data_IF_897950843665
#
_entry.id   IF_897950843665
#
_cell.length_a   1.000
_cell.length_b   1.000
_cell.length_c   1.000
_cell.angle_alpha   90.00
_cell.angle_beta   90.00
_cell.angle_gamma   90.00
#
_symmetry.space_group_name_H-M   'P 1'
#
loop_
_entity.id
_entity.type
_entity.pdbx_description
1 polymer ?
#
# COMPACT_ATOMS: atom_id res chain seq x y z
N UNK A 1 14.03 -17.58 23.25
CA UNK A 1 12.56 -17.72 22.14
C UNK A 1 12.62 -18.19 20.59
N UNK A 2 11.52 -18.93 20.34
CA UNK A 2 11.43 -19.02 18.93
C UNK A 2 10.27 -18.13 18.84
N UNK A 3 10.69 -16.89 17.95
CA UNK A 3 10.09 -15.76 17.68
C UNK A 3 8.57 -16.11 17.14
N UNK A 4 7.66 -15.97 17.70
CA UNK A 4 6.24 -16.21 17.95
C UNK A 4 6.14 -14.73 17.19
N UNK A 5 5.54 -15.29 15.82
CA UNK A 5 4.39 -14.14 15.06
C UNK A 5 3.49 -13.68 15.90
N UNK A 6 3.52 -12.33 16.15
CA UNK A 6 2.42 -12.25 17.19
C UNK A 6 1.02 -10.82 16.52
N UNK A 7 1.77 -10.92 15.37
CA UNK A 7 0.99 -10.11 14.22
C UNK A 7 1.40 -10.61 12.69
N UNK A 8 0.77 -10.34 11.52
CA UNK A 8 0.97 -10.46 10.13
C UNK A 8 0.22 -9.43 9.74
N UNK A 9 1.31 -8.87 8.63
CA UNK A 9 0.58 -8.03 8.06
C UNK A 9 0.04 -8.53 6.76
N UNK A 10 -1.66 -8.12 6.44
CA UNK A 10 -2.21 -8.22 5.22
C UNK A 10 -2.24 -7.25 4.36
N UNK A 11 -1.75 -7.21 3.12
CA UNK A 11 -2.24 -6.38 1.75
C UNK A 11 -3.29 -6.26 1.46
N UNK A 12 -4.13 -7.86 1.17
CA UNK A 12 -5.92 -7.86 1.22
C UNK A 12 -6.17 -9.31 1.66
N UNK A 13 -7.18 -9.47 1.75
CA UNK A 13 -8.05 -10.52 1.76
C UNK A 13 -7.47 -11.53 0.80
N UNK A 14 -8.24 -10.92 -0.37
CA UNK A 14 -7.93 -11.43 -1.59
C UNK A 14 -6.50 -12.58 -2.32
N UNK A 15 -5.52 -11.96 -1.35
CA UNK A 15 -3.83 -12.44 -1.56
C UNK A 15 -3.56 -13.09 -0.45
N UNK A 16 -4.39 -13.37 0.20
CA UNK A 16 -4.18 -14.07 1.17
C UNK A 16 -4.70 -15.59 0.84
N UNK A 17 -5.93 -15.60 -0.08
CA UNK A 17 -6.27 -16.96 -0.28
C UNK A 17 -5.33 -17.44 -1.92
N UNK A 18 -4.93 -17.18 -1.95
CA UNK A 18 -3.89 -17.05 -3.21
C UNK A 18 -3.10 -17.45 -2.88
N UNK A 19 -1.85 -17.01 -1.76
CA UNK A 19 -0.48 -17.64 -0.96
C UNK A 19 -1.34 -18.56 -0.35
N UNK A 20 -2.29 -19.15 0.31
CA UNK A 20 -2.67 -20.62 0.99
C UNK A 20 -2.98 -21.48 0.02
N UNK A 21 -3.36 -21.20 -1.32
CA UNK A 21 -3.73 -21.94 -2.50
C UNK A 21 -1.96 -22.53 -3.04
N UNK A 22 -0.74 -21.67 -2.85
CA UNK A 22 0.58 -21.73 -3.48
C UNK A 22 1.47 -22.35 -2.58
N UNK A 23 0.99 -22.06 -0.97
CA UNK A 23 1.95 -22.56 -0.40
C UNK A 23 0.72 -23.78 0.64
N UNK A 24 -0.13 -23.72 0.72
CA UNK A 24 -1.21 -24.68 1.48
C UNK A 24 -0.49 -26.19 0.85
N UNK A 25 -0.16 -27.38 2.09
CA UNK A 25 0.05 -28.85 1.40
C UNK A 25 -0.91 -28.59 0.97
N UNK A 26 -1.58 -29.66 0.31
CA UNK A 26 -2.85 -30.62 0.26
C UNK A 26 -3.60 -31.10 1.72
N UNK A 27 -4.50 -30.54 1.65
CA UNK A 27 -4.83 -31.15 3.05
C UNK A 27 -6.09 -31.70 1.95
N UNK A 28 -6.02 -33.03 1.63
CA UNK A 28 -7.27 -33.97 1.97
C UNK A 28 -8.50 -33.64 2.44
N UNK A 29 -9.35 -32.43 2.00
CA UNK A 29 -10.47 -32.40 2.14
C UNK A 29 -11.34 -32.15 1.50
N UNK A 30 -11.45 -33.77 1.05
CA UNK A 30 -12.55 -34.09 0.06
C UNK A 30 -13.96 -33.88 0.63
N UNK A 31 -14.34 -32.91 0.10
CA UNK A 31 -15.68 -32.61 -0.52
C UNK A 31 -16.11 -31.91 -1.40
N UNK A 32 -16.46 -32.91 -2.59
CA UNK A 32 -16.82 -32.83 -4.00
C UNK A 32 -17.47 -31.28 -4.20
N UNK A 33 -16.50 -30.66 -5.02
CA UNK A 33 -16.73 -29.56 -6.56
C UNK A 33 -16.96 -29.85 -7.58
N UNK A 34 -18.04 -30.15 -8.05
CA UNK A 34 -18.12 -30.60 -10.12
C UNK A 34 -16.70 -30.06 -10.88
N UNK A 35 -15.80 -30.62 -10.81
CA UNK A 35 -14.83 -29.83 -12.00
C UNK A 35 -15.70 -29.53 -13.29
N UNK A 36 -15.94 -28.12 -14.01
CA UNK A 36 -16.17 -27.81 -14.68
C UNK A 36 -14.67 -27.38 -15.44
N UNK A 37 -14.72 -28.24 -16.42
CA UNK A 37 -13.48 -28.23 -17.49
C UNK A 37 -13.28 -26.85 -17.94
N UNK A 38 -11.86 -26.64 -17.54
CA UNK A 38 -11.16 -25.71 -18.64
C UNK A 38 -10.21 -26.72 -20.00
N UNK A 39 -10.78 -25.75 -20.80
CA UNK A 39 -10.14 -26.34 -22.33
C UNK A 39 -9.28 -25.12 -22.45
N UNK A 40 -7.93 -25.37 -22.89
CA UNK A 40 -6.88 -24.84 -23.09
C UNK A 40 -6.89 -24.42 -24.37
N UNK A 41 -5.65 -22.96 -25.04
CA UNK A 41 -5.28 -22.54 -26.55
C UNK A 41 -6.62 -21.37 -26.84
N UNK A 42 -6.10 -20.37 -27.10
CA UNK A 42 -5.88 -19.23 -27.91
C UNK A 42 -4.79 -18.04 -26.89
N UNK A 43 -3.74 -18.11 -27.75
CA UNK A 43 -2.97 -17.07 -27.68
C UNK A 43 -3.76 -16.17 -28.89
N UNK A 44 -3.72 -14.32 -28.22
CA UNK A 44 -4.05 -13.69 -28.66
C UNK A 44 -3.65 -12.27 -28.23
N UNK A 45 -3.12 -11.27 -28.36
CA UNK A 45 -3.24 -10.43 -28.35
C UNK A 45 -3.95 -9.20 -29.03
N UNK A 46 -4.31 -8.80 -27.99
CA UNK A 46 -5.50 -7.38 -28.40
C UNK A 46 -5.53 -6.22 -27.38
N UNK A 47 -5.38 -5.22 -27.60
CA UNK A 47 -5.56 -4.01 -27.19
C UNK A 47 -7.01 -3.60 -26.34
N UNK A 48 -6.86 -3.02 -25.86
CA UNK A 48 -7.98 -2.51 -24.70
C UNK A 48 -8.05 -0.69 -24.67
N UNK A 49 -8.57 -0.64 -25.34
CA UNK A 49 -9.07 0.99 -25.49
C UNK A 49 -9.90 1.16 -24.49
N UNK A 50 -10.04 1.85 -23.10
CA UNK A 50 -11.22 2.07 -22.50
C UNK A 50 -11.54 3.49 -22.32
N UNK A 51 -12.53 3.67 -23.70
CA UNK A 51 -13.78 4.13 -23.80
C UNK A 51 -14.69 3.99 -22.42
N UNK A 52 -15.03 4.58 -21.22
CA UNK A 52 -16.18 4.53 -20.69
C UNK A 52 -17.25 5.35 -21.64
N UNK A 53 -18.92 4.21 -21.24
CA UNK A 53 -19.99 4.84 -20.74
C UNK A 53 -20.85 4.22 -20.41
N UNK A 54 -21.90 4.09 -19.42
CA UNK A 54 -22.52 3.54 -18.39
C UNK A 54 -24.38 3.38 -18.82
N UNK A 55 -24.48 1.68 -17.88
CA UNK A 55 -26.05 1.70 -17.83
C UNK A 55 -25.81 0.76 -18.40
N UNK A 56 -26.22 -0.47 -17.70
CA UNK A 56 -27.55 -1.45 -17.56
C UNK A 56 -27.32 -2.68 -17.17
N UNK A 57 -27.67 -3.41 -16.31
CA UNK A 57 -27.74 -4.89 -16.06
C UNK A 57 -27.34 -5.62 -14.72
N UNK A 58 -28.73 -5.09 -13.75
CA UNK A 58 -28.68 -5.62 -11.92
C UNK A 58 -28.78 -7.32 -12.34
N UNK A 59 -27.80 -7.78 -11.09
CA UNK A 59 -28.34 -9.55 -10.71
C UNK A 59 -27.44 -10.51 -11.01
N UNK A 60 -26.27 -10.98 -10.14
CA UNK A 60 -25.97 -11.79 -9.37
C UNK A 60 -25.71 -11.37 -8.05
N UNK A 61 -26.68 -11.21 -7.09
CA UNK A 61 -25.86 -11.26 -5.59
C UNK A 61 -25.05 -11.89 -5.31
N UNK A 62 -23.45 -11.78 -5.19
CA UNK A 62 -22.64 -12.40 -4.58
C UNK A 62 -23.04 -11.60 -2.68
N UNK A 63 -23.16 -12.17 -2.20
CA UNK A 63 -23.62 -11.92 -0.87
C UNK A 63 -22.17 -11.63 -0.33
N UNK A 64 -21.40 -10.13 -0.19
CA UNK A 64 -20.47 -9.43 0.43
C UNK A 64 -20.37 -9.92 1.68
N UNK A 65 -20.18 -10.80 2.44
CA UNK A 65 -19.42 -10.66 3.87
C UNK A 65 -18.22 -10.08 3.85
N UNK A 66 -17.84 -8.71 4.18
CA UNK A 66 -17.01 -8.32 4.54
C UNK A 66 -16.30 -9.16 6.01
N UNK A 67 -15.38 -9.54 5.56
CA UNK A 67 -14.01 -10.15 6.63
C UNK A 67 -13.64 -8.80 7.46
N UNK A 68 -13.97 -7.44 7.80
CA UNK A 68 -14.07 -6.85 8.64
C UNK A 68 -15.35 -7.01 9.67
N UNK A 69 -16.02 -8.00 9.56
CA UNK A 69 -17.27 -8.50 9.97
C UNK A 69 -17.35 -9.86 10.65
N UNK A 70 -16.26 -10.18 10.53
CA UNK A 70 -15.71 -11.71 11.20
C UNK A 70 -14.66 -12.35 11.89
N UNK A 71 -13.86 -10.22 11.68
CA UNK A 71 -13.02 -10.41 12.69
C UNK A 71 -12.61 -10.28 13.17
N UNK A 72 -13.79 -9.30 13.80
CA UNK A 72 -14.09 -7.92 14.96
C UNK A 72 -14.07 -8.85 16.26
N UNK A 73 -14.95 -10.26 16.16
CA UNK A 73 -15.43 -11.07 17.68
C UNK A 73 -14.28 -12.16 17.74
N UNK A 74 -12.89 -13.11 17.29
CA UNK A 74 -13.20 -13.99 17.82
C UNK A 74 -11.89 -14.80 17.43
N UNK A 75 -10.59 -14.10 16.54
CA UNK A 75 -9.76 -15.03 16.32
C UNK A 75 -8.30 -14.03 16.71
N UNK A 76 -8.01 -14.91 17.34
CA UNK A 76 -6.85 -13.98 18.39
C UNK A 76 -5.69 -14.14 17.71
N UNK A 77 -5.79 -13.91 16.41
CA UNK A 77 -4.44 -13.33 15.45
C UNK A 77 -5.02 -11.90 15.17
N UNK A 78 -3.46 -11.25 15.74
CA UNK A 78 -3.49 -10.33 15.61
C UNK A 78 -3.67 -9.37 14.05
N UNK A 79 -4.08 -9.50 13.17
CA UNK A 79 -3.97 -9.18 11.60
C UNK A 79 -3.90 -7.67 11.54
N UNK A 80 -2.77 -6.88 11.30
CA UNK A 80 -2.26 -5.54 11.27
C UNK A 80 -2.89 -5.58 9.60
N UNK A 81 -3.26 -4.08 9.32
CA UNK A 81 -3.51 -3.43 8.28
C UNK A 81 -1.97 -3.15 7.40
N UNK A 82 -1.59 -3.79 6.18
CA UNK A 82 -0.12 -2.85 5.75
C UNK A 82 0.00 -1.24 5.70
N UNK A 83 0.54 -1.04 6.38
CA UNK A 83 0.80 0.77 6.17
C UNK A 83 1.09 1.24 4.90
N UNK A 84 1.92 0.50 4.49
CA UNK A 84 1.85 0.96 2.64
C UNK A 84 1.15 0.56 2.18
N UNK A 85 0.26 -0.64 2.25
CA UNK A 85 -1.18 -0.20 1.28
C UNK A 85 -2.03 0.64 1.96
N UNK A 86 -2.07 0.82 3.07
CA UNK A 86 -2.70 2.78 3.27
C UNK A 86 -2.64 3.82 3.17
N UNK A 87 -1.20 3.68 2.83
CA UNK A 87 -0.53 4.89 2.16
C UNK A 87 -0.79 4.35 0.21
N UNK A 88 -1.10 3.91 0.14
CA UNK A 88 -1.62 3.34 -1.34
C UNK A 88 -2.20 3.78 -1.42
N UNK A 89 -3.51 3.22 -0.72
CA UNK A 89 -4.87 4.10 -0.54
C UNK A 89 -5.29 5.24 -0.50
N UNK A 90 -4.05 6.29 0.67
CA UNK A 90 -3.97 7.51 0.64
C UNK A 90 -3.83 8.65 -0.98
N UNK A 91 -3.13 7.68 -1.52
CA UNK A 91 -2.43 8.20 -2.57
C UNK A 91 -3.07 8.02 -4.25
N UNK A 92 -3.83 6.94 -4.07
CA UNK A 92 -5.03 6.96 -4.75
C UNK A 92 -6.03 7.16 -5.16
N UNK A 93 -7.07 6.31 -4.08
CA UNK A 93 -8.51 6.18 -3.82
C UNK A 93 -8.88 7.51 -3.25
N UNK A 94 -8.37 8.02 -1.99
CA UNK A 94 -8.64 9.56 -1.54
C UNK A 94 -7.91 10.79 -2.17
N UNK A 95 -6.78 10.61 -2.93
CA UNK A 95 -6.35 11.50 -3.78
C UNK A 95 -7.45 11.87 -4.77
N UNK A 96 -7.65 10.71 -5.16
CA UNK A 96 -9.08 11.11 -6.44
C UNK A 96 -10.29 12.06 -5.73
N UNK A 97 -10.60 12.34 -4.64
CA UNK A 97 -11.47 13.29 -4.00
C UNK A 97 -11.14 14.81 -4.57
N UNK A 98 -10.15 14.58 -4.85
CA UNK A 98 -9.64 16.35 -5.67
C UNK A 98 -9.78 16.44 -6.66
N UNK A 99 -10.34 15.62 -7.47
CA UNK A 99 -10.72 15.93 -8.78
C UNK A 99 -12.01 16.38 -8.93
N UNK A 100 -12.76 16.55 -7.52
CA UNK A 100 -14.16 17.33 -7.53
C UNK A 100 -14.33 18.46 -7.51
N UNK A 101 -12.53 18.87 -7.26
CA UNK A 101 -12.65 20.03 -8.17
C UNK A 101 -12.62 20.57 -9.57
N UNK A 102 -13.18 20.86 -10.30
CA UNK A 102 -12.91 21.56 -11.82
C UNK A 102 -11.66 22.44 -12.27
N UNK A 103 -11.37 23.28 -10.93
CA UNK A 103 -9.66 24.02 -11.86
C UNK A 103 -8.38 22.88 -11.77
N UNK A 104 -8.83 22.10 -10.44
CA UNK A 104 -7.65 21.49 -10.08
C UNK A 104 -7.77 20.13 -11.82
N UNK A 105 -8.76 19.12 -11.69
CA UNK A 105 -9.35 18.52 -12.60
C UNK A 105 -8.34 18.70 -13.64
N UNK A 106 -9.43 20.13 -14.54
CA UNK A 106 -8.49 20.73 -15.72
C UNK A 106 -7.24 21.10 -15.51
N UNK A 107 -6.34 21.66 -14.47
CA UNK A 107 -5.07 21.94 -14.95
C UNK A 107 -4.37 20.36 -14.83
N UNK A 108 -5.06 19.78 -14.06
CA UNK A 108 -3.90 17.91 -14.06
C UNK A 108 -3.99 17.62 -15.50
N UNK A 109 -5.70 17.82 -16.00
CA UNK A 109 -5.59 16.63 -17.05
C UNK A 109 -4.45 17.59 -18.51
N UNK A 110 -4.79 18.72 -18.01
CA UNK A 110 -3.65 19.15 -18.97
C UNK A 110 -2.30 19.51 -19.31
N UNK A 111 -1.51 19.63 -17.91
CA UNK A 111 -0.24 19.04 -17.56
C UNK A 111 0.10 17.57 -17.81
N UNK A 112 -0.85 16.77 -16.91
CA UNK A 112 -0.13 15.48 -17.13
C UNK A 112 -0.76 14.54 -18.35
N UNK A 113 -1.79 14.90 -19.55
CA UNK A 113 -1.43 14.74 -20.57
C UNK A 113 -0.46 14.69 -22.02
N UNK A 114 -0.04 16.13 -21.41
CA UNK A 114 1.14 16.36 -22.42
C UNK A 114 2.53 15.82 -21.81
N UNK A 115 2.64 15.74 -20.60
CA UNK A 115 4.11 14.89 -20.33
C UNK A 115 3.78 13.22 -20.62
N UNK A 116 2.24 12.85 -20.35
CA UNK A 116 2.13 11.44 -21.04
C UNK A 116 2.54 11.12 -22.37
N UNK A 117 2.11 11.78 -23.33
CA UNK A 117 2.66 12.38 -24.59
C UNK A 117 4.12 11.94 -25.23
N UNK A 118 4.00 12.51 -24.03
CA UNK A 118 6.05 12.25 -24.73
C UNK A 118 7.01 11.05 -24.18
N UNK A 119 5.96 11.02 -23.19
CA UNK A 119 6.56 9.62 -22.27
C UNK A 119 6.03 8.04 -23.21
N UNK A 120 4.91 8.46 -23.70
CA UNK A 120 4.29 7.26 -24.72
C UNK A 120 5.34 7.39 -26.21
N UNK A 121 5.52 8.32 -26.74
CA UNK A 121 6.32 8.57 -27.74
C UNK A 121 7.86 7.40 -27.56
N UNK A 122 8.79 7.92 -26.27
CA UNK A 122 9.69 7.33 -25.93
C UNK A 122 9.72 6.13 -25.62
N UNK A 123 8.52 5.20 -25.61
CA UNK A 123 8.28 4.11 -25.10
C UNK A 123 7.56 3.41 -25.99
N UNK A 124 7.65 3.69 -26.93
CA UNK A 124 6.96 3.14 -28.20
C UNK A 124 7.94 2.34 -29.01
N UNK A 125 8.76 3.94 -29.87
CA UNK A 125 10.02 3.85 -30.80
C UNK A 125 11.15 4.10 -29.54
N UNK A 126 12.63 2.92 -30.54
CA UNK A 126 13.54 3.35 -29.97
C UNK A 126 14.05 4.50 -31.09
N UNK A 127 13.96 4.64 -31.98
CA UNK A 127 14.19 6.12 -33.05
C UNK A 127 13.89 7.20 -32.33
N UNK A 128 12.52 7.14 -32.19
CA UNK A 128 12.07 8.10 -31.38
C UNK A 128 12.60 8.83 -30.45
N UNK A 129 13.05 7.41 -29.11
CA UNK A 129 13.44 7.64 -28.01
C UNK A 129 15.37 8.19 -28.17
N UNK A 130 15.81 8.04 -29.32
CA UNK A 130 17.33 8.52 -29.79
C UNK A 130 16.94 9.83 -30.33
N UNK A 131 15.98 10.23 -30.65
CA UNK A 131 16.01 11.83 -31.10
C UNK A 131 15.73 12.68 -30.01
N UNK A 132 14.88 12.01 -28.94
CA UNK A 132 14.61 12.72 -28.13
C UNK A 132 15.97 12.71 -27.12
N UNK A 133 16.64 11.72 -26.75
CA UNK A 133 18.27 11.64 -26.53
C UNK A 133 19.00 12.67 -27.12
N UNK A 134 19.11 13.21 -28.61
CA UNK A 134 19.77 13.66 -29.04
C UNK A 134 18.85 15.07 -29.34
N UNK A 135 18.03 15.66 -28.75
CA UNK A 135 17.13 17.02 -29.10
C UNK A 135 17.25 16.69 -27.36
N UNK A 136 16.75 16.73 -26.48
CA UNK A 136 16.95 16.63 -24.59
C UNK A 136 18.84 16.80 -24.11
N UNK A 137 19.40 15.88 -25.10
CA UNK A 137 20.72 15.47 -24.42
C UNK A 137 21.03 14.79 -23.20
N UNK A 138 19.61 13.88 -23.13
CA UNK A 138 19.28 13.45 -21.85
C UNK A 138 18.40 12.23 -22.15
N UNK A 139 18.25 11.36 -21.82
CA UNK A 139 17.76 10.25 -21.49
C UNK A 139 16.14 10.29 -20.97
N UNK A 140 14.85 10.58 -21.03
CA UNK A 140 14.00 10.48 -20.70
C UNK A 140 13.67 9.57 -19.46
N UNK A 141 13.25 10.23 -18.41
CA UNK A 141 12.52 9.11 -17.21
C UNK A 141 11.27 9.01 -17.11
N UNK A 142 10.70 7.46 -17.64
CA UNK A 142 9.32 7.34 -17.88
C UNK A 142 8.72 6.33 -16.86
N UNK A 143 6.73 6.71 -16.60
CA UNK A 143 6.75 6.19 -15.09
C UNK A 143 6.90 4.72 -15.63
N UNK A 144 6.68 3.61 -14.50
CA UNK A 144 6.45 2.85 -14.41
C UNK A 144 5.51 2.26 -13.23
N UNK A 145 4.17 1.50 -14.24
CA UNK A 145 2.69 1.51 -13.57
C UNK A 145 3.32 0.50 -12.62
N UNK A 146 3.99 -0.49 -12.57
CA UNK A 146 4.00 -1.54 -11.88
C UNK A 146 4.92 -1.13 -10.52
N UNK A 147 5.60 0.40 -10.21
CA UNK A 147 6.20 1.30 -9.29
C UNK A 147 5.44 2.38 -8.70
N UNK A 148 5.34 2.70 -7.72
CA UNK A 148 3.96 3.82 -7.28
C UNK A 148 4.67 4.90 -7.21
N UNK A 149 5.57 4.84 -6.89
CA UNK A 149 6.66 6.38 -6.93
C UNK A 149 7.24 6.84 -8.07
N UNK A 150 7.15 5.93 -9.55
CA UNK A 150 7.79 6.19 -10.86
C UNK A 150 7.32 7.00 -11.12
N UNK A 151 6.01 7.61 -11.01
CA UNK A 151 5.41 8.41 -11.91
C UNK A 151 5.69 9.91 -11.22
N UNK A 152 5.96 9.75 -9.87
CA UNK A 152 6.31 11.13 -9.22
C UNK A 152 8.04 11.28 -9.46
N UNK A 153 8.88 10.36 -9.75
CA UNK A 153 10.31 10.38 -10.42
C UNK A 153 10.34 11.00 -11.16
N UNK A 154 9.76 10.70 -12.73
CA UNK A 154 9.80 10.96 -14.12
C UNK A 154 9.01 12.30 -13.90
N UNK A 155 7.98 12.79 -12.98
CA UNK A 155 7.66 14.11 -13.04
C UNK A 155 8.59 15.26 -12.53
N UNK A 156 9.16 14.70 -11.06
CA UNK A 156 10.37 15.94 -10.99
C UNK A 156 11.21 15.54 -11.53
N UNK A 157 11.58 15.18 -12.32
CA UNK A 157 13.31 15.02 -13.47
C UNK A 157 12.82 15.38 -14.88
N UNK A 158 11.33 15.62 -15.13
CA UNK A 158 10.50 16.47 -16.57
C UNK A 158 10.41 17.68 -15.81
N UNK A 159 10.06 17.70 -15.04
CA UNK A 159 9.44 19.27 -14.36
C UNK A 159 11.16 20.19 -14.50
N UNK A 160 12.13 19.42 -13.79
CA UNK A 160 13.48 20.24 -13.65
C UNK A 160 13.58 20.19 -15.15
N UNK A 161 13.72 20.16 -16.08
CA UNK A 161 13.93 19.89 -17.75
C UNK A 161 13.40 20.92 -18.46
N UNK A 162 11.72 21.19 -17.92
CA UNK A 162 11.04 22.24 -18.32
C UNK A 162 11.36 23.38 -17.98
N UNK A 163 11.53 23.84 -16.33
CA UNK A 163 12.18 24.69 -15.89
C UNK A 163 13.79 25.37 -15.98
N UNK A 164 14.50 23.98 -16.70
CA UNK A 164 15.77 24.69 -16.92
C UNK A 164 16.23 24.92 -18.47
N UNK A 165 15.21 23.70 -19.89
CA UNK A 165 15.43 23.96 -21.08
C UNK A 165 13.87 23.09 -21.57
N UNK A 166 13.35 24.44 -21.58
CA UNK A 166 12.04 24.42 -22.13
C UNK A 166 12.06 24.19 -23.41
N UNK A 167 12.56 25.14 -24.10
CA UNK A 167 12.92 25.19 -25.03
C UNK A 167 13.58 23.87 -25.97
N UNK A 168 14.02 23.17 -25.74
CA UNK A 168 14.90 21.92 -26.28
C UNK A 168 13.34 20.99 -25.81
N UNK A 169 12.66 20.55 -25.23
CA UNK A 169 11.29 19.67 -25.15
C UNK A 169 10.25 20.01 -25.92
N UNK A 170 10.65 21.72 -27.02
CA UNK A 170 9.22 22.10 -27.73
C UNK A 170 10.17 21.88 -29.09
N UNK A 171 11.23 21.80 -29.52
CA UNK A 171 12.29 21.36 -30.41
C UNK A 171 11.99 19.60 -30.54
N UNK A 172 11.32 18.77 -29.91
CA UNK A 172 11.35 17.44 -30.03
C UNK A 172 10.14 17.34 -30.77
N UNK A 173 10.54 17.09 -32.39
CA UNK A 173 9.65 17.66 -33.10
C UNK A 173 9.78 15.73 -34.25
N UNK A 174 8.78 14.76 -33.45
CA UNK A 174 8.43 13.36 -33.88
C UNK A 174 7.43 13.65 -35.19
N UNK A 175 7.47 13.11 -36.23
CA UNK A 175 6.52 13.44 -37.58
C UNK A 175 5.25 12.49 -37.06
N UNK A 176 5.00 11.78 -35.91
CA UNK A 176 3.69 11.31 -35.91
C UNK A 176 3.49 11.90 -34.24
N UNK A 177 3.81 13.12 -33.84
CA UNK A 177 3.65 13.23 -32.36
C UNK A 177 3.94 14.79 -32.47
N UNK A 178 2.46 15.76 -32.42
CA UNK A 178 2.61 16.90 -32.18
C UNK A 178 2.79 17.46 -30.66
N UNK A 179 3.74 17.57 -30.14
CA UNK A 179 3.72 18.08 -28.71
C UNK A 179 3.29 19.59 -28.53
N UNK A 180 2.25 19.37 -27.74
CA UNK A 180 1.76 20.87 -27.22
C UNK A 180 2.75 21.90 -26.32
N UNK A 181 2.97 22.79 -26.50
CA UNK A 181 3.96 23.40 -26.40
C UNK A 181 3.25 23.78 -24.56
N UNK A 182 4.30 23.47 -23.55
CA UNK A 182 4.60 23.80 -22.08
C UNK A 182 3.90 24.77 -21.80
N UNK A 183 3.10 25.80 -20.99
CA UNK A 183 3.10 26.75 -20.18
C UNK A 183 3.68 27.38 -18.86
N UNK A 184 4.02 28.22 -18.85
CA UNK A 184 4.36 28.82 -17.32
C UNK A 184 3.32 28.07 -15.88
N UNK A 185 1.83 28.22 -16.40
CA UNK A 185 0.96 27.14 -15.58
C UNK A 185 1.37 25.53 -15.73
N UNK A 186 1.56 24.95 -16.80
CA UNK A 186 1.50 23.69 -16.56
C UNK A 186 3.38 23.34 -15.80
N UNK A 187 4.17 24.35 -15.74
CA UNK A 187 5.46 24.32 -15.41
C UNK A 187 5.03 24.41 -13.43
N UNK A 188 4.47 25.39 -13.36
CA UNK A 188 4.03 25.55 -11.83
C UNK A 188 3.18 24.65 -10.99
N UNK A 189 1.61 23.98 -12.04
CA UNK A 189 1.52 23.05 -11.75
C UNK A 189 2.39 21.40 -11.15
N UNK A 190 3.27 21.41 -12.53
CA UNK A 190 4.31 20.66 -12.05
C UNK A 190 5.32 20.32 -11.34
N UNK A 191 5.68 21.71 -10.65
CA UNK A 191 6.07 22.10 -9.63
C UNK A 191 5.42 21.66 -8.35
N UNK A 192 4.37 22.46 -8.02
CA UNK A 192 3.35 21.82 -6.73
C UNK A 192 3.32 20.58 -6.78
N UNK A 193 3.32 19.71 -8.16
CA UNK A 193 2.83 18.64 -7.66
C UNK A 193 3.66 17.76 -7.12
N UNK A 194 5.25 18.24 -7.68
CA UNK A 194 6.81 17.51 -7.15
C UNK A 194 6.63 18.03 -5.38
N UNK A 195 6.57 19.17 -4.49
CA UNK A 195 6.66 19.66 -2.96
C UNK A 195 5.56 18.60 -3.01
N UNK A 196 4.01 18.72 -3.18
CA UNK A 196 3.12 17.70 -2.60
C UNK A 196 3.40 16.08 -2.37
N UNK A 197 3.51 15.57 -3.59
CA UNK A 197 3.89 13.96 -3.46
C UNK A 197 5.18 13.34 -2.95
N UNK A 198 6.04 14.42 -3.02
CA UNK A 198 7.59 14.03 -2.56
C UNK A 198 7.22 13.67 -0.89
N UNK A 199 6.55 14.20 -0.47
CA UNK A 199 6.44 14.17 1.22
C UNK A 199 5.80 12.53 1.56
N UNK A 200 4.61 12.32 0.00
CA UNK A 200 4.15 10.75 0.42
C UNK A 200 5.13 9.68 -0.45
N UNK A 201 5.75 9.88 -1.39
CA UNK A 201 6.88 9.44 -1.95
C UNK A 201 7.92 8.97 -0.84
N UNK A 202 8.64 9.46 -0.25
CA UNK A 202 9.52 9.77 0.65
C UNK A 202 9.20 9.18 1.99
N UNK A 203 7.74 9.12 2.07
CA UNK A 203 6.83 8.21 3.61
C UNK A 203 6.87 6.93 3.32
N UNK A 204 6.34 6.47 1.73
CA UNK A 204 6.18 5.05 1.34
C UNK A 204 7.55 4.49 1.28
N UNK A 205 8.53 5.37 0.38
CA UNK A 205 10.14 4.64 0.37
C UNK A 205 10.79 4.35 1.75
N UNK A 206 10.63 5.03 2.51
CA UNK A 206 10.81 4.64 4.29
C UNK A 206 9.90 3.34 4.73
N UNK A 207 8.87 3.49 4.61
CA UNK A 207 8.04 2.21 5.48
C UNK A 207 8.21 1.07 4.53
N UNK A 208 8.28 1.11 3.10
CA UNK A 208 8.18 -0.14 2.15
C UNK A 208 10.04 -0.87 2.31
N UNK A 209 11.22 0.27 2.67
CA UNK A 209 12.31 0.07 2.77
C UNK A 209 12.50 -1.24 3.92
N UNK A 210 12.98 -2.01 3.65
CA UNK A 210 14.06 -3.30 4.43
C UNK A 210 14.47 -3.05 5.55
N UNK A 211 15.56 -1.72 5.49
CA UNK A 211 16.13 -1.55 6.68
C UNK A 211 15.02 -0.72 7.26
N UNK A 212 13.92 0.10 7.46
CA UNK A 212 13.23 0.64 8.41
C UNK A 212 11.89 -0.16 8.53
N UNK A 213 11.05 -1.62 7.60
CA UNK A 213 10.36 -1.62 8.24
C UNK A 213 9.96 -2.54 8.91
N UNK A 214 10.17 -1.65 9.85
CA UNK A 214 9.45 -2.07 11.22
C UNK A 214 8.65 -1.29 11.95
N UNK A 215 7.88 -1.86 13.28
CA UNK A 215 7.16 -1.07 13.93
C UNK A 215 6.86 0.43 14.33
N UNK A 216 8.08 0.30 14.83
CA UNK A 216 8.64 2.14 16.02
C UNK A 216 9.18 2.69 15.00
N UNK A 217 9.32 2.09 13.42
CA UNK A 217 9.79 3.25 12.28
C UNK A 217 8.27 4.28 11.64
N UNK A 218 7.34 3.53 12.02
CA UNK A 218 5.89 3.96 11.34
C UNK A 218 5.10 5.10 11.94
N UNK A 219 4.75 4.90 13.01
CA UNK A 219 4.46 6.25 13.75
C UNK A 219 5.29 7.43 12.93
N UNK A 220 6.53 7.39 13.52
CA UNK A 220 7.43 8.66 13.30
C UNK A 220 7.34 9.07 11.79
N UNK A 221 7.09 8.53 10.96
CA UNK A 221 7.21 8.45 9.22
C UNK A 221 5.57 9.05 9.47
N UNK A 222 4.69 8.29 9.89
CA UNK A 222 3.33 9.07 9.24
C UNK A 222 2.94 10.69 9.86
N UNK A 223 3.94 10.90 11.12
CA UNK A 223 3.60 12.08 11.75
C UNK A 223 4.40 12.81 11.00
N UNK A 224 5.53 12.78 10.82
CA UNK A 224 6.68 14.10 10.14
C UNK A 224 6.02 13.88 8.20
N UNK A 225 5.38 12.76 8.26
CA UNK A 225 4.14 13.32 7.00
C UNK A 225 3.44 14.07 7.19
N UNK A 226 2.73 14.22 7.94
CA UNK A 226 1.43 15.28 8.34
C UNK A 226 2.28 16.20 8.46
N UNK A 227 3.39 16.65 9.18
CA UNK A 227 3.85 17.48 9.75
C UNK A 227 4.32 18.49 8.03
N UNK A 228 5.32 17.56 7.21
CA UNK A 228 5.86 18.66 6.28
C UNK A 228 4.77 18.85 5.39
N UNK A 229 3.35 17.74 4.80
CA UNK A 229 2.31 18.25 4.13
C UNK A 229 1.44 19.82 4.87
N UNK A 230 1.13 19.49 6.58
CA UNK A 230 0.95 20.94 6.54
C UNK A 230 1.96 22.38 6.44
N UNK A 231 3.18 22.17 6.45
CA UNK A 231 4.59 23.01 6.40
C UNK A 231 3.68 23.20 4.70
N UNK A 232 3.85 22.65 3.75
CA UNK A 232 3.23 22.48 2.19
C UNK A 232 1.90 23.78 2.52
N UNK A 233 0.93 23.19 2.95
CA UNK A 233 -0.24 23.83 3.24
C UNK A 233 -0.48 25.17 3.59
N UNK A 234 0.61 25.58 4.47
CA UNK A 234 1.12 26.94 4.70
C UNK A 234 1.89 27.77 3.57
N UNK A 235 2.56 27.61 2.77
CA UNK A 235 2.40 27.82 0.85
C UNK A 235 1.29 27.90 0.37
N UNK A 236 1.83 29.15 -0.26
CA UNK A 236 0.27 29.63 -1.32
C UNK A 236 0.65 28.54 -2.08
N UNK A 237 -0.37 27.60 -2.51
CA UNK A 237 -0.87 26.59 -3.63
C UNK A 237 -1.40 27.19 -4.31
N UNK A 238 -1.35 27.50 -5.59
CA UNK A 238 -2.08 27.84 -6.87
C UNK A 238 -3.44 26.61 -7.55
N UNK A 239 -2.80 25.00 -7.55
CA UNK A 239 -3.19 24.47 -7.89
C UNK A 239 -3.62 23.16 -6.97
N UNK A 240 -2.57 22.92 -5.96
CA UNK A 240 -2.72 21.28 -5.52
C UNK A 240 -3.50 21.50 -4.04
N UNK A 241 -3.98 22.77 -3.60
CA UNK A 241 -4.25 22.71 -2.40
C UNK A 241 -5.40 22.00 -2.14
N UNK A 242 -6.90 21.32 -3.30
CA UNK A 242 -7.87 20.34 -3.00
C UNK A 242 -6.63 19.02 -2.83
N UNK A 243 -6.10 18.73 -3.42
CA UNK A 243 -5.47 17.51 -3.35
C UNK A 243 -4.76 17.33 -2.44
N UNK A 244 -4.25 18.07 -1.77
CA UNK A 244 -3.24 18.34 -0.36
C UNK A 244 -4.44 18.17 0.57
N UNK A 245 -5.38 18.48 0.51
CA UNK A 245 -6.20 18.56 1.69
C UNK A 245 -7.17 17.05 1.51
N UNK A 246 -7.29 16.50 0.35
CA UNK A 246 -7.59 14.88 0.05
C UNK A 246 -6.46 13.73 1.03
N UNK A 247 -5.26 14.11 0.56
CA UNK A 247 -4.30 13.15 0.78
C UNK A 247 -4.23 13.16 2.89
N UNK A 248 -4.10 14.55 3.59
CA UNK A 248 -4.42 14.82 4.80
C UNK A 248 -5.07 14.37 5.01
N UNK A 249 -6.70 14.77 4.96
CA UNK A 249 -7.44 13.66 4.72
C UNK A 249 -7.76 12.49 5.31
N UNK A 250 -7.38 11.68 4.40
CA UNK A 250 -6.72 10.13 3.83
C UNK A 250 -5.87 9.92 5.07
N UNK A 251 -5.01 10.19 5.09
CA UNK A 251 -3.90 9.88 6.15
C UNK A 251 -5.00 10.17 7.82
N UNK A 252 -5.55 10.82 7.79
CA UNK A 252 -5.97 11.24 9.14
C UNK A 252 -7.12 10.12 9.08
N UNK A 253 -7.53 9.41 8.27
CA UNK A 253 -8.97 8.49 8.22
C UNK A 253 -8.27 7.05 8.27
N UNK A 254 -6.85 7.06 7.79
CA UNK A 254 -6.68 5.36 7.72
C UNK A 254 -5.48 5.41 8.22
N UNK A 255 -4.57 6.20 8.45
CA UNK A 255 -3.33 6.06 9.75
C UNK A 255 -3.76 6.98 11.10
N UNK A 256 -4.46 7.47 11.42
CA UNK A 256 -4.83 8.62 12.20
C UNK A 256 -5.09 7.70 13.64
N UNK A 257 -5.66 6.34 13.51
CA UNK A 257 -6.01 5.55 14.79
C UNK A 257 -4.54 5.09 14.95
N UNK A 258 -3.48 5.00 14.57
CA UNK A 258 -2.39 4.27 14.53
C UNK A 258 -1.52 5.41 15.57
N UNK A 259 -1.45 6.46 15.47
CA UNK A 259 -1.35 7.74 16.45
C UNK A 259 -1.71 7.59 17.77
N UNK A 260 -2.72 6.81 17.83
CA UNK A 260 -3.56 7.24 19.33
C UNK A 260 -3.22 5.63 19.76
N UNK A 261 -2.81 4.63 18.95
CA UNK A 261 -2.79 3.05 19.80
C UNK A 261 -1.22 3.32 20.51
N UNK A 262 -1.43 2.63 21.75
CA UNK A 262 -0.13 2.24 22.48
C UNK A 262 0.56 1.80 22.75
N UNK A 263 0.42 0.29 21.60
CA UNK A 263 1.40 -0.44 21.25
C UNK A 263 2.56 0.67 20.04
N UNK A 264 1.85 1.01 18.98
CA UNK A 264 2.57 1.89 18.36
C UNK A 264 3.69 2.84 18.86
N UNK A 265 2.80 3.44 19.44
CA UNK A 265 3.41 4.65 20.64
C UNK A 265 4.56 3.55 21.27
N UNK A 266 4.67 3.00 21.96
CA UNK A 266 5.70 1.94 23.05
C UNK A 266 6.63 1.72 22.02
N UNK A 267 6.49 0.82 21.07
CA UNK A 267 7.30 0.23 19.83
C UNK A 267 8.40 1.56 18.70
N UNK A 268 7.66 2.91 18.94
CA UNK A 268 8.35 4.11 18.72
C UNK A 268 9.15 4.08 19.90
N UNK A 269 8.71 4.47 21.35
CA UNK A 269 9.71 4.87 21.96
C UNK A 269 10.79 4.29 22.51
N UNK A 270 10.44 2.79 22.32
CA UNK A 270 11.94 1.96 22.37
C UNK A 270 12.74 2.25 21.42
N UNK A 271 12.51 2.77 20.24
CA UNK A 271 12.82 2.28 19.20
C UNK A 271 14.72 3.50 18.93
N UNK A 272 15.45 2.87 18.97
CA UNK A 272 17.25 3.42 19.21
C UNK A 272 17.26 4.91 18.40
N UNK A 273 16.93 4.94 17.42
CA UNK A 273 16.92 6.22 17.09
C UNK A 273 15.98 7.39 17.08
N UNK A 274 14.73 6.85 17.40
CA UNK A 274 13.56 7.72 17.58
C UNK A 274 12.62 8.38 18.91
N UNK A 275 13.34 7.66 20.11
CA UNK A 275 13.12 7.61 21.03
C UNK A 275 11.62 8.07 21.56
N UNK A 276 11.43 8.48 22.76
CA UNK A 276 10.26 9.56 23.76
C UNK A 276 10.24 10.77 22.95
N UNK A 277 11.13 11.17 22.67
CA UNK A 277 11.50 12.55 22.04
C UNK A 277 10.91 13.03 20.73
N UNK A 278 10.67 12.09 19.71
CA UNK A 278 9.30 12.34 18.34
C UNK A 278 8.27 12.20 18.99
N UNK A 279 7.43 11.25 20.07
CA UNK A 279 6.14 11.49 20.54
C UNK A 279 5.99 12.83 21.29
N UNK A 280 7.12 13.27 21.81
CA UNK A 280 6.58 14.84 22.00
C UNK A 280 6.32 15.92 21.03
N UNK A 281 6.91 15.84 20.02
CA UNK A 281 6.94 16.43 18.89
C UNK A 281 5.42 16.37 17.98
N UNK A 282 4.74 15.20 18.00
CA UNK A 282 3.33 15.76 17.55
C UNK A 282 2.38 14.47 18.16
N UNK A 283 2.46 13.91 19.95
CA UNK A 283 1.52 14.01 20.69
C UNK A 283 1.94 14.30 22.31
N UNK A 284 2.24 15.39 22.45
CA UNK A 284 2.81 15.93 23.92
C UNK A 284 1.01 15.18 24.74
N UNK A 285 0.25 15.10 24.42
CA UNK A 285 -0.67 14.76 26.00
C UNK A 285 -0.70 13.53 26.20
N UNK A 286 0.39 12.46 25.36
CA UNK A 286 0.07 11.47 25.28
C UNK A 286 1.55 10.99 26.07
N UNK A 287 3.02 11.84 26.09
CA UNK A 287 4.29 11.42 26.79
C UNK A 287 3.85 11.10 27.72
N UNK A 288 3.28 11.34 29.05
CA UNK A 288 3.42 10.69 30.19
C UNK A 288 2.56 9.68 30.49
N UNK A 289 1.83 8.91 29.75
CA UNK A 289 0.55 8.02 29.29
C UNK A 289 1.91 7.06 28.98
N UNK A 290 2.55 7.16 27.65
CA UNK A 290 3.29 6.37 27.45
C UNK A 290 4.61 6.13 28.45
N UNK A 291 5.68 7.17 28.75
CA UNK A 291 6.51 7.03 29.82
C UNK A 291 6.05 6.16 31.15
N UNK A 292 4.91 6.06 31.54
CA UNK A 292 4.36 5.20 32.45
C UNK A 292 3.98 3.64 32.32
N UNK A 293 4.03 3.71 30.63
CA UNK A 293 3.61 2.33 29.65
C UNK A 293 4.78 1.51 29.53
N UNK A 294 5.98 2.61 29.57
CA UNK A 294 7.40 2.39 29.07
C UNK A 294 8.07 1.30 30.48
N UNK A 295 7.70 2.51 31.52
CA UNK A 295 8.38 1.83 33.06
C UNK A 295 7.90 0.42 33.42
N UNK A 296 6.46 0.41 33.15
CA UNK A 296 5.92 -0.76 33.30
C UNK A 296 6.28 -1.75 32.43
N UNK A 297 6.44 -1.58 31.65
CA UNK A 297 7.07 -3.26 30.46
C UNK A 297 8.39 -3.17 30.84
N UNK A 298 9.65 -2.19 31.22
CA UNK A 298 10.97 -2.83 32.04
C UNK A 298 10.63 -3.07 33.33
N UNK A 299 9.94 -3.10 34.01
CA UNK A 299 9.98 -3.16 35.23
C UNK A 299 9.51 -4.91 35.41
N UNK A 300 8.45 -4.99 34.55
CA UNK A 300 8.25 -5.90 34.18
C UNK A 300 9.23 -7.24 33.92
N UNK A 301 9.90 -6.92 32.45
CA UNK A 301 10.90 -7.41 31.70
C UNK A 301 12.01 -7.79 32.58
N UNK A 302 12.32 -6.74 33.73
CA UNK A 302 13.50 -6.49 34.88
C UNK A 302 13.24 -7.61 35.99
N UNK A 303 12.06 -7.78 36.25
CA UNK A 303 11.32 -8.55 36.90
C UNK A 303 11.31 -10.90 37.14
N UNK A 304 11.48 -10.78 35.39
CA UNK A 304 11.54 -12.14 35.18
C UNK A 304 13.15 -12.54 35.12
N UNK A 305 13.11 -14.00 36.21
CA UNK A 305 13.89 -14.52 36.37
C UNK A 305 15.16 -15.08 34.87
N UNK A 306 16.16 -14.44 35.16
CA UNK A 306 17.34 -14.86 33.97
C UNK A 306 17.91 -16.38 33.97
N UNK A 307 16.75 -17.69 33.32
CA UNK A 307 17.05 -19.08 33.66
C UNK A 307 15.93 -19.78 33.34
N UNK A 308 15.85 -19.63 32.35
CA UNK A 308 15.09 -20.69 31.43
C UNK A 308 15.60 -21.14 30.13
N UNK A 309 17.03 -21.33 29.63
CA UNK A 309 17.25 -21.79 28.60
C UNK A 309 16.01 -23.24 28.34
N UNK A 310 15.11 -22.85 27.32
CA UNK A 310 14.38 -24.08 27.24
C UNK A 310 14.90 -25.21 26.95
N UNK A 311 15.51 -26.46 27.61
CA UNK A 311 15.81 -27.66 26.97
C UNK A 311 14.59 -27.75 25.55
N UNK A 312 14.89 -28.40 24.56
CA UNK A 312 14.50 -28.75 23.51
C UNK A 312 13.42 -29.77 24.14
N UNK A 313 12.06 -30.00 23.72
CA UNK A 313 11.28 -30.74 24.19
C UNK A 313 12.09 -31.68 22.67
N UNK A 314 12.14 -33.27 23.28
CA UNK A 314 12.00 -34.26 22.28
C UNK A 314 10.85 -34.57 22.11
N UNK A 315 10.48 -34.27 20.72
CA UNK A 315 8.86 -34.63 20.42
C UNK A 315 8.38 -36.04 20.78
N UNK A 316 8.35 -36.38 21.70
CA UNK A 316 7.61 -37.99 22.41
C UNK A 316 5.77 -37.92 22.16
N UNK A 317 5.38 -37.77 20.77
CA UNK A 317 3.86 -38.24 20.91
C UNK A 317 3.67 -39.10 21.50
N UNK A 318 2.55 -39.16 22.86
CA UNK A 318 2.10 -40.27 23.31
C UNK A 318 1.06 -40.31 22.47
N UNK A 319 0.59 -40.84 21.68
CA UNK A 319 -0.92 -41.76 21.53
C UNK A 319 -1.98 -41.49 23.10
N UNK A 320 -2.42 -41.09 22.75
CA UNK A 320 -4.21 -41.25 23.57
C UNK A 320 -4.78 -41.65 22.97
N UNK A 321 -5.57 -42.43 22.20
CA UNK A 321 -6.39 -43.51 22.01
C UNK A 321 -7.41 -43.46 23.16
N UNK A 322 -8.57 -42.35 23.21
CA UNK A 322 -9.52 -42.42 23.98
C UNK A 322 -10.55 -43.11 23.38
N UNK A 323 -10.32 -44.40 23.67
CA UNK A 323 -11.40 -45.50 23.09
C UNK A 323 -13.08 -44.93 24.01
N UNK A 324 -13.89 -44.66 22.98
CA UNK A 324 -15.56 -44.79 23.69
C UNK A 324 -16.51 -44.70 22.73
N UNK A 325 -16.51 -45.98 22.14
CA UNK A 325 -18.08 -46.03 22.00
C UNK A 325 -18.02 -47.77 21.63
N UNK A 326 -18.63 -48.60 22.17
CA UNK A 326 -19.09 -49.79 22.46
C UNK A 326 -20.73 -49.99 23.19
N UNK A 327 -21.87 -49.76 22.50
CA UNK A 327 -22.92 -50.65 22.85
C UNK A 327 -23.92 -50.31 21.69
N UNK A 328 -24.69 -51.63 21.17
CA UNK A 328 -26.00 -51.34 20.92
C UNK A 328 -25.61 -52.05 19.00
N UNK A 329 -25.24 -53.31 18.76
CA UNK A 329 -26.42 -53.76 17.92
C UNK A 329 -26.53 -55.29 18.13
N UNK A 330 -27.66 -55.43 18.88
CA UNK A 330 -27.99 -57.01 19.00
C UNK A 330 -29.31 -57.70 17.78
N UNK A 331 -28.41 -59.10 17.72
CA UNK A 331 -29.64 -59.50 17.00
C UNK A 331 -30.55 -59.48 16.43
N UNK A 332 -30.25 -59.99 14.99
CA UNK A 332 -30.84 -61.75 14.11
C UNK A 332 -32.26 -61.05 13.38
N UNK A 333 -32.44 -61.49 12.29
CA UNK A 333 -33.05 -62.16 12.19
C UNK A 333 -34.14 -62.38 10.61
N UNK A 334 -33.87 -63.53 9.71
CA UNK A 334 -34.81 -64.04 8.49
C UNK A 334 -35.02 -63.08 7.58
N UNK A 335 -34.48 -64.28 7.00
CA UNK A 335 -34.74 -65.02 5.46
C UNK A 335 -35.90 -64.17 4.13
N UNK A 336 -35.66 -64.61 3.04
CA UNK A 336 -35.23 -65.56 2.32
C UNK A 336 -35.39 -65.52 1.30
N UNK A 337 -34.73 -66.29 0.10
CA UNK A 337 -35.51 -66.59 -1.19
C UNK A 337 -34.70 -65.91 -2.70
#
# INVERSE_FOLDING_TARGET
MLDKVTRTTTDNSKNFVTAFMQFGTEIELLLDIPETTADPDVEGVADMDLDMDPEAGDENGVWYISVDAILDESSGLGLMKCAVHSFNLVASVNANKALDSTSFKSANKKAMSKAQRLWNLKSRSTVAADSILETLKRRLVIPNINRWNSTHDSVVVFNNLLEKNRGAVHRVNYPQVKLQTFTDSDVGFLTEYAQVVSHVAKAFDKIQGKDQAYLGSLLPTVAATIEKLNEVKLKHLLYWSPLLGAILTGIAKRLGLLLQDLEYQLTTAFHPKVHLFRLEQYNTTQVNRVTNAMETVVKIALKRPKGRAAAAPAMRMRKKISSAILLGSGRAGATGH
#
